data_IF_724193778412
#
_entry.id   IF_724193778412
#
_cell.length_a   1.000
_cell.length_b   1.000
_cell.length_c   1.000
_cell.angle_alpha   90.00
_cell.angle_beta   90.00
_cell.angle_gamma   90.00
#
_symmetry.space_group_name_H-M   'P 1'
#
loop_
_entity.id
_entity.type
_entity.pdbx_description
1 polymer ?
#
# COMPACT_ATOMS: atom_id res chain seq x y z
N UNK A 1 14.21 13.44 -8.66
CA UNK A 1 12.63 13.41 -9.38
C UNK A 1 12.56 15.10 -8.48
N UNK A 2 12.16 14.52 -7.40
CA UNK A 2 11.08 15.57 -5.73
C UNK A 2 12.02 16.46 -5.57
N UNK A 3 13.35 17.20 -5.87
CA UNK A 3 14.83 17.75 -4.78
C UNK A 3 14.32 18.78 -4.46
N UNK A 4 14.00 19.80 -4.87
CA UNK A 4 13.25 21.34 -5.22
C UNK A 4 12.32 21.31 -4.23
N UNK A 5 11.12 20.85 -4.70
CA UNK A 5 9.58 20.69 -4.12
C UNK A 5 9.33 19.03 -3.86
N UNK A 6 9.66 18.48 -1.97
CA UNK A 6 9.09 17.08 -1.81
C UNK A 6 7.75 17.12 -1.70
N UNK A 7 7.18 17.99 -1.88
CA UNK A 7 5.38 17.68 -1.52
C UNK A 7 4.28 17.40 -2.62
N UNK A 8 5.79 17.48 -4.35
CA UNK A 8 5.01 17.43 -5.34
C UNK A 8 5.02 15.43 -5.20
N UNK A 9 5.49 14.95 -4.63
CA UNK A 9 6.39 13.41 -4.32
C UNK A 9 4.51 12.55 -3.68
N UNK A 10 3.89 13.60 -2.89
CA UNK A 10 2.66 13.28 -2.24
C UNK A 10 1.39 13.54 -2.94
N UNK A 11 1.87 14.89 -3.05
CA UNK A 11 0.36 15.49 -4.21
C UNK A 11 0.28 16.25 -5.04
N UNK A 12 -0.99 16.03 -5.75
CA UNK A 12 -1.24 16.51 -6.95
C UNK A 12 -1.06 15.29 -8.29
N UNK A 13 -1.15 15.22 -9.85
CA UNK A 13 -0.78 14.11 -10.64
C UNK A 13 0.88 13.66 -10.23
N UNK A 14 1.59 14.53 -9.94
CA UNK A 14 2.89 14.19 -9.81
C UNK A 14 3.22 13.02 -9.10
N UNK A 15 2.44 12.90 -7.92
CA UNK A 15 2.22 11.69 -6.83
C UNK A 15 2.11 10.53 -7.69
N UNK A 16 1.32 10.39 -8.80
CA UNK A 16 -0.20 9.72 -9.51
C UNK A 16 1.21 8.68 -9.86
N UNK A 17 1.39 7.40 -9.26
CA UNK A 17 1.72 5.82 -10.29
C UNK A 17 0.67 5.38 -11.38
N UNK A 18 1.09 4.55 -11.98
CA UNK A 18 0.09 3.77 -12.77
C UNK A 18 -0.55 2.96 -12.38
N UNK A 19 -2.28 3.06 -11.94
CA UNK A 19 -3.20 2.58 -11.11
C UNK A 19 -3.05 0.61 -11.31
N UNK A 20 -2.25 -0.17 -10.64
CA UNK A 20 -2.33 -1.60 -11.01
C UNK A 20 -3.12 -2.24 -10.48
N UNK A 21 -4.47 -1.70 -9.48
CA UNK A 21 -4.72 -2.86 -8.50
C UNK A 21 -5.81 -3.45 -9.38
N UNK A 22 -6.20 -3.23 -10.46
CA UNK A 22 -7.59 -3.47 -11.14
C UNK A 22 -6.84 -4.44 -12.07
N UNK A 23 -6.12 -4.48 -12.57
CA UNK A 23 -5.13 -5.39 -12.85
C UNK A 23 -4.81 -6.62 -12.43
N UNK A 24 -4.19 -6.14 -11.66
CA UNK A 24 -3.69 -7.17 -10.41
C UNK A 24 -5.09 -8.01 -9.99
N UNK A 25 -6.23 -7.06 -9.14
CA UNK A 25 -7.30 -8.10 -9.76
C UNK A 25 -7.76 -9.54 -10.72
N UNK A 26 -7.54 -9.03 -12.11
CA UNK A 26 -7.86 -9.53 -13.04
C UNK A 26 -6.89 -10.48 -13.37
N UNK A 27 -5.19 -10.56 -12.94
CA UNK A 27 -4.58 -11.35 -13.15
C UNK A 27 -4.68 -12.69 -11.86
N UNK A 28 -4.87 -12.38 -10.60
CA UNK A 28 -5.43 -13.10 -9.43
C UNK A 28 -6.72 -13.77 -10.38
N UNK A 29 -7.89 -13.26 -10.65
CA UNK A 29 -8.74 -14.34 -11.00
C UNK A 29 -8.55 -14.73 -12.46
N UNK A 30 -7.18 -14.83 -13.08
CA UNK A 30 -6.76 -15.58 -14.13
C UNK A 30 -5.79 -16.62 -13.39
N UNK A 31 -5.18 -16.46 -12.44
CA UNK A 31 -4.44 -17.67 -11.81
C UNK A 31 -5.29 -18.29 -10.91
N UNK A 32 -6.40 -17.69 -10.08
CA UNK A 32 -7.29 -18.89 -9.83
C UNK A 32 -8.52 -19.73 -10.23
N UNK A 33 -8.79 -18.94 -11.20
CA UNK A 33 -9.81 -19.30 -12.16
C UNK A 33 -10.35 -18.78 -13.64
N UNK A 34 -11.15 -18.21 -14.17
CA UNK A 34 -11.42 -17.84 -15.03
C UNK A 34 -11.74 -15.95 -14.86
N UNK A 35 -11.71 -15.32 -16.25
CA UNK A 35 -12.10 -13.76 -16.36
C UNK A 35 -13.91 -13.29 -16.08
N UNK A 36 -13.92 -14.95 -16.40
CA UNK A 36 -15.63 -15.01 -16.30
C UNK A 36 -16.09 -14.58 -14.62
N UNK A 37 -15.22 -15.12 -13.88
CA UNK A 37 -15.14 -14.83 -12.46
C UNK A 37 -15.46 -13.37 -12.32
N UNK A 38 -14.37 -12.58 -12.84
CA UNK A 38 -14.39 -11.63 -12.29
C UNK A 38 -15.27 -10.83 -12.61
N UNK A 39 -16.25 -10.69 -13.97
CA UNK A 39 -17.77 -10.29 -14.46
C UNK A 39 -18.51 -10.91 -13.80
N UNK A 40 -18.58 -12.02 -13.46
CA UNK A 40 -19.87 -12.58 -12.55
C UNK A 40 -19.71 -11.48 -10.95
N UNK A 41 -18.12 -11.42 -10.59
CA UNK A 41 -17.86 -10.92 -9.09
C UNK A 41 -18.35 -9.17 -9.42
N UNK A 42 -18.24 -8.55 -10.61
CA UNK A 42 -18.68 -6.97 -10.30
C UNK A 42 -20.14 -7.08 -10.80
N UNK A 43 -20.64 -7.41 -11.09
CA UNK A 43 -22.48 -7.94 -12.13
C UNK A 43 -22.53 -8.27 -10.97
N UNK A 44 -22.02 -9.04 -10.07
CA UNK A 44 -22.65 -9.39 -8.91
C UNK A 44 -22.93 -8.66 -7.59
N UNK A 45 -21.63 -8.12 -7.18
CA UNK A 45 -21.91 -6.67 -6.73
C UNK A 45 -22.55 -5.63 -6.76
N UNK A 46 -23.34 -5.66 -8.58
CA UNK A 46 -24.25 -4.89 -8.99
C UNK A 46 -25.24 -5.31 -9.38
N UNK A 47 -26.18 -5.30 -8.43
CA UNK A 47 -27.25 -5.57 -8.05
C UNK A 47 -28.22 -4.38 -8.46
N UNK A 48 -27.69 -3.20 -8.13
CA UNK A 48 -28.44 -1.99 -8.22
C UNK A 48 -26.51 -0.89 -8.88
N UNK A 49 -27.24 -0.62 -9.96
CA UNK A 49 -26.56 0.89 -10.36
C UNK A 49 -26.56 1.82 -9.37
N UNK A 50 -27.47 2.04 -8.49
CA UNK A 50 -27.79 2.44 -7.51
C UNK A 50 -27.20 1.99 -6.37
N UNK A 51 -25.31 1.48 -6.08
CA UNK A 51 -25.58 1.16 -4.78
C UNK A 51 -25.34 1.93 -3.53
N UNK A 52 -26.37 1.96 -2.70
CA UNK A 52 -26.89 2.35 -1.54
C UNK A 52 -25.72 1.78 -0.53
N UNK A 53 -24.17 1.85 -0.91
CA UNK A 53 -23.69 1.29 0.15
C UNK A 53 -23.96 2.90 1.43
N UNK A 54 -24.45 2.25 2.70
CA UNK A 54 -24.54 2.74 4.33
C UNK A 54 -23.30 3.47 4.32
N UNK A 55 -23.18 4.50 4.50
CA UNK A 55 -21.97 4.73 5.40
C UNK A 55 -21.58 3.64 6.37
N UNK A 56 -20.69 3.17 6.35
CA UNK A 56 -20.17 1.97 7.08
C UNK A 56 -19.43 3.11 8.93
N UNK A 57 -20.23 2.80 9.76
CA UNK A 57 -19.43 3.29 10.97
C UNK A 57 -18.28 4.33 10.92
N UNK A 58 -18.53 5.47 10.80
CA UNK A 58 -17.25 6.53 10.97
C UNK A 58 -16.11 6.97 10.48
N UNK A 59 -15.44 6.23 9.67
CA UNK A 59 -14.53 6.52 9.26
C UNK A 59 -13.92 7.84 8.29
N UNK A 60 -14.72 8.00 7.22
CA UNK A 60 -14.82 8.58 5.77
C UNK A 60 -15.04 10.24 5.99
N UNK A 61 -16.53 10.18 6.76
CA UNK A 61 -16.81 11.49 7.22
C UNK A 61 -15.42 12.11 8.40
N UNK A 62 -15.06 11.42 9.05
CA UNK A 62 -13.92 11.65 10.35
C UNK A 62 -12.31 11.80 10.20
N UNK A 63 -12.09 11.42 8.38
CA UNK A 63 -10.88 11.20 7.94
C UNK A 63 -10.69 12.34 6.90
N UNK A 64 -11.78 12.86 6.89
CA UNK A 64 -12.19 13.90 5.48
C UNK A 64 -12.36 15.06 6.27
N UNK A 65 -13.29 15.56 7.89
CA UNK A 65 -12.69 16.51 8.78
C UNK A 65 -11.67 16.86 8.70
N UNK A 66 -10.90 16.42 9.38
CA UNK A 66 -9.18 16.47 9.68
C UNK A 66 -8.63 17.06 8.18
N UNK A 67 -8.91 17.10 6.98
CA UNK A 67 -8.06 17.43 5.94
C UNK A 67 -9.03 18.42 5.15
N UNK A 68 -8.64 19.78 5.40
CA UNK A 68 -9.44 20.69 4.67
C UNK A 68 -8.72 21.54 4.05
N UNK A 69 -7.42 20.68 2.97
CA UNK A 69 -7.12 20.34 1.32
C UNK A 69 -7.37 19.83 0.59
N UNK A 70 -8.42 18.89 1.17
CA UNK A 70 -8.98 18.25 -0.10
C UNK A 70 -10.60 19.14 -0.42
N UNK A 71 -10.41 19.97 -1.45
CA UNK A 71 -11.80 20.81 -1.70
C UNK A 71 -11.68 20.11 -3.93
N UNK A 72 -12.53 20.99 -4.10
CA UNK A 72 -13.20 20.52 -5.43
C UNK A 72 -13.97 19.75 -5.92
N UNK A 73 -14.32 19.17 -7.32
CA UNK A 73 -15.20 18.57 -7.66
C UNK A 73 -15.18 16.74 -7.16
N UNK A 74 -13.99 16.40 -6.51
CA UNK A 74 -13.78 15.06 -6.19
C UNK A 74 -14.81 14.79 -5.11
N UNK A 75 -14.85 15.87 -4.09
CA UNK A 75 -15.59 15.88 -2.99
C UNK A 75 -17.11 15.37 -3.21
N UNK A 76 -18.15 15.38 -5.24
CA UNK A 76 -18.95 15.64 -4.89
C UNK A 76 -19.96 13.66 -4.86
N UNK A 77 -19.00 13.03 -4.34
CA UNK A 77 -19.53 11.95 -4.28
C UNK A 77 -19.41 11.49 -2.95
N UNK A 78 -19.44 12.83 -1.86
CA UNK A 78 -19.44 12.30 -0.48
C UNK A 78 -19.96 13.52 0.03
N UNK A 79 -20.51 14.42 -0.70
CA UNK A 79 -21.66 15.46 -0.50
C UNK A 79 -22.81 15.27 -0.42
N UNK A 80 -23.20 15.99 -0.20
CA UNK A 80 -25.03 15.75 -0.07
C UNK A 80 -25.40 17.04 -1.64
N UNK A 81 -25.81 16.67 -2.48
CA UNK A 81 -25.63 16.95 -3.74
C UNK A 81 -26.80 18.41 -3.75
N UNK A 82 -27.91 19.14 -2.97
CA UNK A 82 -28.29 19.94 -2.74
C UNK A 82 -28.24 20.72 -2.09
N UNK A 83 -27.42 20.39 -1.12
CA UNK A 83 -26.63 21.65 0.27
C UNK A 83 -25.46 21.62 -0.02
N UNK A 84 -24.55 20.83 -0.53
CA UNK A 84 -23.33 20.26 -0.94
C UNK A 84 -22.00 20.27 0.35
N UNK A 85 -22.85 20.36 1.72
CA UNK A 85 -22.66 19.80 2.77
C UNK A 85 -21.69 18.25 2.32
N UNK A 86 -20.49 17.95 3.66
CA UNK A 86 -20.15 16.20 3.37
C UNK A 86 -21.08 15.55 4.06
N UNK A 87 -21.17 14.45 3.59
CA UNK A 87 -22.12 13.35 3.95
C UNK A 87 -21.98 13.13 5.78
N UNK A 88 -22.91 12.71 6.22
CA UNK A 88 -22.75 12.17 7.59
C UNK A 88 -22.59 10.89 7.84
N UNK A 89 -22.40 10.56 8.92
CA UNK A 89 -22.12 9.08 9.34
C UNK A 89 -23.90 7.97 9.28
N UNK A 90 -23.77 7.10 8.67
CA UNK A 90 -25.21 6.51 8.85
C UNK A 90 -25.84 7.00 7.25
N UNK A 91 -25.73 8.21 7.06
CA UNK A 91 -26.03 8.83 5.58
C UNK A 91 -25.99 8.10 4.33
N UNK A 92 -26.24 7.89 3.04
CA UNK A 92 -25.88 7.26 1.78
C UNK A 92 -24.78 7.41 0.99
N UNK A 93 -23.91 7.17 0.53
CA UNK A 93 -23.78 7.38 -0.39
C UNK A 93 -23.77 7.04 -1.93
N UNK A 94 -23.50 7.84 -3.03
CA UNK A 94 -24.19 7.52 -4.13
C UNK A 94 -23.06 7.31 -5.16
N UNK A 95 -22.37 6.16 -5.77
CA UNK A 95 -21.12 6.63 -6.48
C UNK A 95 -21.67 6.06 -8.13
N UNK A 96 -22.30 6.68 -8.88
CA UNK A 96 -23.08 6.24 -9.88
C UNK A 96 -22.05 6.30 -11.02
N UNK A 97 -20.71 7.08 -11.61
CA UNK A 97 -19.90 6.97 -12.26
C UNK A 97 -18.69 5.80 -12.00
N UNK A 98 -18.40 5.69 -10.22
CA UNK A 98 -17.93 4.05 -9.96
C UNK A 98 -18.81 3.52 -10.89
N UNK A 99 -20.29 3.38 -10.20
CA UNK A 99 -21.16 1.91 -10.75
C UNK A 99 -20.64 1.91 -12.42
N UNK A 100 -20.90 2.92 -13.16
CA UNK A 100 -20.97 3.06 -14.76
C UNK A 100 -19.06 2.19 -15.06
N UNK A 101 -18.15 2.71 -14.28
CA UNK A 101 -16.76 2.53 -14.68
C UNK A 101 -16.53 0.82 -14.44
N UNK A 102 -17.23 0.08 -13.15
CA UNK A 102 -17.34 -1.20 -12.86
C UNK A 102 -17.98 -1.85 -13.91
N UNK A 103 -18.91 -1.37 -14.63
CA UNK A 103 -19.85 -2.08 -15.36
C UNK A 103 -19.28 -2.20 -16.57
N UNK A 104 -18.70 -1.07 -17.12
CA UNK A 104 -17.91 -0.80 -18.33
C UNK A 104 -16.82 -1.97 -18.85
N UNK A 105 -16.01 -2.06 -17.10
CA UNK A 105 -15.18 -3.32 -16.61
C UNK A 105 -15.41 -4.37 -16.75
N UNK A 106 -16.79 -4.53 -16.21
CA UNK A 106 -17.15 -6.06 -16.53
C UNK A 106 -17.89 -5.89 -17.68
N UNK A 107 -18.01 -5.58 -18.69
CA UNK A 107 -18.81 -5.75 -19.86
C UNK A 107 -17.25 -6.00 -20.96
N UNK A 108 -16.36 -4.94 -21.11
CA UNK A 108 -15.06 -5.04 -21.53
C UNK A 108 -13.44 -5.70 -21.11
N UNK A 109 -13.98 -5.81 -20.01
CA UNK A 109 -12.56 -6.31 -19.40
C UNK A 109 -11.74 -5.17 -18.97
N UNK A 110 -10.64 -5.70 -17.98
CA UNK A 110 -9.82 -4.48 -17.40
C UNK A 110 -8.83 -3.99 -18.37
N UNK A 111 -8.93 -4.19 -19.60
CA UNK A 111 -8.13 -3.42 -20.94
C UNK A 111 -9.04 -1.91 -21.13
N UNK A 112 -10.67 -1.66 -20.58
CA UNK A 112 -10.97 -0.34 -20.73
C UNK A 112 -10.44 0.15 -20.12
N UNK A 113 -9.99 0.16 -19.03
CA UNK A 113 -9.22 0.94 -17.72
C UNK A 113 -7.76 1.46 -18.42
N UNK A 114 -6.84 0.66 -19.51
CA UNK A 114 -5.84 1.06 -19.91
C UNK A 114 -5.73 1.57 -21.22
N UNK A 115 -6.89 1.19 -22.13
CA UNK A 115 -6.38 2.06 -23.50
C UNK A 115 -7.72 2.56 -23.80
N UNK A 116 -7.59 3.22 -24.96
CA UNK A 116 -9.01 4.09 -25.43
C UNK A 116 -9.07 5.40 -24.84
N UNK A 117 -10.34 5.24 -25.05
CA UNK A 117 -11.02 7.06 -24.46
C UNK A 117 -11.22 7.41 -22.95
N UNK A 118 -11.47 6.40 -22.15
CA UNK A 118 -11.58 6.29 -21.08
C UNK A 118 -10.06 6.34 -20.55
N UNK A 119 -8.85 5.75 -21.01
CA UNK A 119 -7.66 6.07 -20.08
C UNK A 119 -6.49 7.19 -20.83
N UNK A 120 -7.92 7.71 -22.56
CA UNK A 120 -7.26 9.39 -22.09
C UNK A 120 -8.06 9.94 -21.64
N UNK A 121 -9.11 9.79 -20.90
CA UNK A 121 -9.61 10.70 -20.01
C UNK A 121 -9.09 10.53 -18.52
N UNK A 122 -8.87 9.54 -17.82
CA UNK A 122 -7.54 9.60 -16.47
C UNK A 122 -6.06 10.79 -17.24
N UNK A 123 -5.69 10.31 -18.57
CA UNK A 123 -4.52 10.84 -18.79
C UNK A 123 -4.81 12.64 -18.49
N UNK A 124 -6.03 13.07 -19.12
CA UNK A 124 -6.48 14.58 -19.17
C UNK A 124 -6.82 15.07 -17.59
N UNK A 125 -7.59 14.08 -17.34
CA UNK A 125 -7.40 14.83 -15.54
C UNK A 125 -6.68 14.64 -14.57
N UNK A 126 -5.55 13.85 -14.87
CA UNK A 126 -4.10 13.84 -14.34
C UNK A 126 -3.28 14.79 -14.63
N UNK A 127 -3.23 15.63 -15.72
CA UNK A 127 -2.52 16.82 -16.47
C UNK A 127 -2.91 17.78 -15.98
N UNK A 128 -4.55 18.22 -16.15
CA UNK A 128 -5.36 19.45 -16.19
C UNK A 128 -5.38 19.92 -14.79
N UNK A 129 -5.99 19.12 -13.82
CA UNK A 129 -6.95 19.16 -12.75
C UNK A 129 -5.61 18.53 -11.29
N UNK A 130 -4.56 17.56 -11.59
CA UNK A 130 -3.66 17.42 -10.88
C UNK A 130 -2.40 18.10 -10.75
N UNK A 131 -2.75 19.61 -10.86
CA UNK A 131 -1.69 20.74 -11.11
C UNK A 131 -1.28 20.85 -9.33
N UNK A 132 0.07 21.09 -8.96
CA UNK A 132 0.58 20.61 -7.86
C UNK A 132 1.67 21.18 -7.56
N UNK A 133 2.18 22.11 -7.01
CA UNK A 133 3.61 22.68 -6.99
C UNK A 133 3.86 23.66 -5.45
N UNK A 134 4.78 24.10 -4.81
CA UNK A 134 4.93 25.31 -3.68
C UNK A 134 6.04 26.06 -4.01
N UNK A 135 6.16 25.86 -5.10
CA UNK A 135 7.31 26.99 -5.86
C UNK A 135 6.85 27.84 -6.09
N UNK A 136 7.02 29.45 -6.24
CA UNK A 136 6.46 30.37 -7.06
C UNK A 136 6.35 29.94 -8.45
N UNK A 137 7.54 29.54 -8.78
CA UNK A 137 7.20 29.46 -10.36
C UNK A 137 6.24 28.82 -11.73
N UNK A 138 5.86 27.70 -10.80
CA UNK A 138 4.85 27.08 -10.81
C UNK A 138 3.46 27.67 -11.39
N UNK A 139 3.43 29.04 -10.53
CA UNK A 139 2.16 29.69 -11.17
C UNK A 139 2.15 29.96 -12.12
N UNK A 140 3.01 30.03 -12.93
CA UNK A 140 3.39 30.33 -14.17
C UNK A 140 3.48 29.36 -15.01
N UNK A 141 3.87 28.43 -14.92
CA UNK A 141 4.49 26.49 -15.38
C UNK A 141 3.75 25.79 -14.66
N UNK A 142 2.41 25.90 -14.03
CA UNK A 142 2.15 24.54 -13.66
C UNK A 142 1.95 23.66 -14.24
N UNK A 143 2.66 22.15 -13.40
CA UNK A 143 3.42 20.89 -13.91
C UNK A 143 2.22 19.87 -13.49
N UNK A 144 1.46 19.46 -13.90
CA UNK A 144 0.55 18.05 -13.83
C UNK A 144 1.15 16.90 -13.76
N UNK A 145 0.49 15.58 -13.75
CA UNK A 145 1.19 14.19 -13.72
C UNK A 145 1.76 14.14 -14.72
N UNK A 146 3.07 13.31 -14.63
CA UNK A 146 4.14 12.72 -15.81
C UNK A 146 3.45 11.34 -16.63
N UNK A 147 2.63 10.53 -15.91
CA UNK A 147 2.03 9.20 -16.72
C UNK A 147 1.96 9.57 -17.77
N UNK A 148 1.63 9.01 -18.76
CA UNK A 148 1.79 8.63 -20.56
C UNK A 148 0.07 7.76 -20.28
N UNK A 149 -0.14 7.66 -21.79
CA UNK A 149 -1.21 6.38 -22.17
C UNK A 149 0.01 5.01 -22.73
N UNK A 150 1.23 5.37 -22.75
CA UNK A 150 1.48 4.50 -22.93
C UNK A 150 2.48 3.75 -21.86
N UNK A 151 2.62 4.39 -20.42
CA UNK A 151 2.54 3.58 -19.45
C UNK A 151 1.71 3.68 -19.06
N UNK A 152 0.24 3.60 -19.09
CA UNK A 152 -0.86 2.90 -18.82
C UNK A 152 -1.07 1.65 -19.56
N UNK A 153 -1.05 1.70 -20.73
CA UNK A 153 -1.31 0.18 -21.86
C UNK A 153 0.18 -0.72 -21.68
N UNK A 154 1.41 -0.33 -21.66
CA UNK A 154 1.93 -1.46 -20.99
C UNK A 154 2.45 -1.72 -19.37
N UNK A 155 1.61 -1.37 -18.86
CA UNK A 155 1.31 -1.92 -17.22
C UNK A 155 1.42 -3.15 -17.47
N UNK A 156 2.02 -4.07 -16.42
CA UNK A 156 2.07 -5.67 -15.87
C UNK A 156 1.98 -5.94 -15.04
N UNK A 157 0.89 -6.30 -14.19
CA UNK A 157 1.64 -7.16 -13.03
C UNK A 157 2.69 -8.30 -13.08
N UNK A 158 3.93 -8.26 -12.12
CA UNK A 158 4.90 -8.92 -11.93
C UNK A 158 4.23 -9.95 -10.73
N UNK A 159 4.21 -11.53 -11.31
CA UNK A 159 4.87 -11.99 -10.43
C UNK A 159 5.67 -12.72 -9.81
N UNK A 160 6.22 -12.39 -8.69
CA UNK A 160 7.81 -12.37 -7.91
C UNK A 160 7.40 -14.01 -6.67
N UNK A 161 8.71 -14.34 -6.20
CA UNK A 161 8.66 -15.10 -5.46
C UNK A 161 8.88 -14.25 -4.00
N UNK A 162 7.68 -14.94 -2.82
CA UNK A 162 7.93 -14.38 -1.67
C UNK A 162 9.10 -14.49 -1.01
N UNK A 163 9.53 -13.33 0.13
CA UNK A 163 10.27 -12.80 0.55
C UNK A 163 10.16 -14.51 2.04
N UNK A 164 10.89 -15.63 2.04
CA UNK A 164 10.75 -16.63 2.43
C UNK A 164 11.82 -16.68 4.02
N UNK A 165 11.06 -16.24 5.09
CA UNK A 165 12.30 -16.45 6.28
C UNK A 165 11.60 -18.34 7.44
N UNK A 166 12.69 -18.63 7.91
CA UNK A 166 12.53 -19.91 8.79
C UNK A 166 12.63 -19.77 10.60
N UNK A 167 12.03 -20.38 11.35
CA UNK A 167 12.09 -19.59 12.62
C UNK A 167 12.30 -21.13 13.46
N UNK A 168 12.53 -21.03 14.41
CA UNK A 168 12.56 -22.36 15.51
C UNK A 168 11.36 -22.87 15.55
N UNK A 169 10.83 -24.00 15.85
CA UNK A 169 9.96 -24.44 15.89
C UNK A 169 9.33 -25.12 14.64
N UNK A 170 9.91 -24.53 13.45
CA UNK A 170 9.34 -25.14 11.97
C UNK A 170 8.65 -24.58 11.43
N UNK A 171 8.69 -22.86 12.12
CA UNK A 171 7.83 -21.78 11.33
C UNK A 171 8.26 -21.01 10.41
N UNK A 172 6.93 -20.99 8.98
CA UNK A 172 7.99 -20.25 7.97
C UNK A 172 7.14 -18.85 7.58
N UNK A 173 7.77 -17.88 7.47
CA UNK A 173 7.07 -16.68 7.15
C UNK A 173 7.49 -16.78 5.43
N UNK A 174 5.75 -16.21 4.93
CA UNK A 174 6.27 -15.85 3.54
C UNK A 174 5.35 -14.80 3.85
N UNK A 175 5.82 -13.79 3.00
CA UNK A 175 5.67 -12.34 2.89
C UNK A 175 6.12 -11.47 1.67
N UNK A 176 5.25 -10.42 1.11
CA UNK A 176 5.73 -9.68 -0.33
C UNK A 176 7.30 -9.16 -0.17
N UNK A 177 7.63 -9.76 -1.42
CA UNK A 177 8.90 -9.37 -2.21
C UNK A 177 8.86 -7.39 -1.94
N UNK A 178 10.40 -6.85 -1.94
CA UNK A 178 10.41 -5.91 -2.76
C UNK A 178 9.61 -5.37 -3.62
N UNK A 179 8.83 -4.04 -3.99
CA UNK A 179 8.92 -3.33 -2.75
C UNK A 179 8.66 -3.15 -1.86
N UNK A 180 7.94 -4.31 -1.44
CA UNK A 180 7.25 -4.26 -0.37
C UNK A 180 8.13 -4.38 0.94
N UNK A 181 7.92 -4.27 2.22
CA UNK A 181 8.48 -4.31 3.12
C UNK A 181 8.98 -5.67 3.92
N UNK A 182 8.01 -7.06 3.23
CA UNK A 182 7.96 -8.57 3.78
C UNK A 182 9.55 -8.45 4.69
N UNK A 183 10.67 -8.01 4.08
CA UNK A 183 11.97 -8.28 4.47
C UNK A 183 12.12 -7.97 6.11
N UNK A 184 11.59 -6.56 6.08
CA UNK A 184 11.57 -5.77 7.22
C UNK A 184 11.01 -7.00 8.80
N UNK A 185 9.44 -6.99 8.12
CA UNK A 185 9.08 -8.26 9.26
C UNK A 185 9.75 -9.70 9.34
N UNK A 186 10.79 -9.88 8.41
CA UNK A 186 11.65 -11.65 8.74
C UNK A 186 12.49 -11.03 9.68
N UNK A 187 12.93 -9.83 9.44
CA UNK A 187 14.21 -9.62 9.75
C UNK A 187 13.74 -9.31 11.66
N UNK A 188 12.37 -8.54 11.90
CA UNK A 188 11.98 -8.34 13.42
C UNK A 188 11.98 -9.59 13.72
N UNK A 189 10.95 -10.69 13.51
CA UNK A 189 10.88 -11.68 13.63
C UNK A 189 12.16 -12.33 14.02
N UNK A 190 13.15 -12.67 13.10
CA UNK A 190 14.31 -13.42 13.41
C UNK A 190 15.38 -12.55 14.91
N UNK A 191 15.11 -11.67 14.94
CA UNK A 191 15.42 -11.25 16.25
C UNK A 191 15.07 -11.76 17.07
N UNK A 192 13.35 -11.97 17.34
CA UNK A 192 13.13 -11.92 18.44
C UNK A 192 13.00 -13.62 18.81
N UNK A 193 13.31 -14.40 17.53
CA UNK A 193 13.31 -15.39 17.23
C UNK A 193 14.49 -15.90 17.81
N UNK A 194 15.84 -15.03 18.33
CA UNK A 194 17.20 -15.30 19.08
C UNK A 194 17.03 -15.34 20.43
N UNK A 195 15.82 -15.12 21.10
CA UNK A 195 15.21 -14.52 22.12
C UNK A 195 14.82 -15.96 22.93
N UNK A 196 14.02 -16.83 22.20
CA UNK A 196 13.19 -17.83 22.01
C UNK A 196 14.14 -19.15 22.78
N UNK A 197 13.86 -19.70 23.81
CA UNK A 197 14.24 -20.93 23.76
C UNK A 197 13.94 -22.01 22.77
N UNK A 198 14.23 -23.15 22.83
CA UNK A 198 14.61 -24.02 21.75
C UNK A 198 12.75 -24.83 21.48
N UNK A 199 12.61 -24.54 20.51
CA UNK A 199 11.55 -25.75 19.77
C UNK A 199 10.39 -24.45 19.58
N UNK A 200 9.13 -24.52 20.11
CA UNK A 200 7.81 -23.60 19.58
C UNK A 200 7.51 -22.80 21.24
N UNK A 201 8.19 -22.84 22.25
CA UNK A 201 7.79 -21.78 23.20
C UNK A 201 7.72 -20.34 22.55
N UNK A 202 6.30 -20.04 23.54
CA UNK A 202 6.36 -18.31 23.33
C UNK A 202 7.44 -18.16 23.92
N UNK A 203 7.53 -16.24 23.37
CA UNK A 203 8.23 -15.50 24.62
C UNK A 203 7.11 -15.44 26.09
N UNK A 204 7.92 -14.57 26.91
CA UNK A 204 7.13 -14.10 27.91
C UNK A 204 6.03 -13.09 27.24
N UNK A 205 4.52 -12.78 28.27
CA UNK A 205 4.13 -11.82 27.56
C UNK A 205 4.71 -10.69 28.72
N UNK A 206 5.81 -9.86 28.55
CA UNK A 206 6.33 -8.75 29.85
C UNK A 206 6.69 -7.86 29.20
N UNK A 207 6.88 -6.79 30.07
CA UNK A 207 8.29 -5.62 29.46
C UNK A 207 9.39 -5.78 28.83
N UNK A 208 10.20 -7.04 29.24
CA UNK A 208 11.21 -7.19 28.94
C UNK A 208 11.07 -7.34 27.37
N UNK A 209 10.16 -8.01 26.61
CA UNK A 209 9.45 -8.75 25.62
C UNK A 209 9.32 -7.57 24.74
N UNK A 210 8.25 -6.75 25.19
CA UNK A 210 8.00 -5.64 24.93
C UNK A 210 9.73 -4.39 24.40
N UNK A 211 10.03 -4.38 25.04
CA UNK A 211 11.30 -3.79 25.03
C UNK A 211 12.30 -4.60 24.33
N UNK A 212 12.42 -5.59 24.31
CA UNK A 212 13.22 -6.47 22.80
C UNK A 212 12.46 -6.26 21.67
N UNK A 213 11.10 -6.21 21.57
CA UNK A 213 10.41 -6.07 20.25
C UNK A 213 10.45 -4.26 19.85
N UNK A 214 10.64 -3.52 20.85
CA UNK A 214 10.54 -2.31 19.94
C UNK A 214 12.17 -1.95 19.84
N UNK A 215 13.12 -2.63 20.24
CA UNK A 215 14.54 -2.38 19.88
C UNK A 215 14.77 -3.16 18.77
N UNK A 216 14.41 -4.19 18.63
CA UNK A 216 14.33 -4.78 17.18
C UNK A 216 13.30 -4.37 16.01
N UNK A 217 12.43 -3.30 16.03
CA UNK A 217 12.00 -2.57 15.16
C UNK A 217 12.64 -1.66 14.70
N UNK A 218 13.56 -0.85 15.86
CA UNK A 218 14.30 0.14 15.59
C UNK A 218 15.66 -0.34 14.53
N UNK A 219 16.21 -1.37 14.98
CA UNK A 219 16.94 -1.87 13.81
C UNK A 219 16.62 -2.37 13.12
N UNK A 220 15.44 -3.13 12.47
CA UNK A 220 15.04 -3.41 11.48
C UNK A 220 14.39 -2.37 10.79
N UNK A 221 13.95 -1.40 11.29
CA UNK A 221 13.22 0.37 10.48
C UNK A 221 14.42 0.73 9.96
N UNK A 222 15.51 1.27 10.19
CA UNK A 222 16.99 1.41 9.96
C UNK A 222 17.36 0.55 8.62
N UNK A 223 16.89 -0.59 8.81
CA UNK A 223 17.19 -0.87 7.24
C UNK A 223 16.66 -0.98 5.89
N UNK A 224 15.13 -0.62 6.85
CA UNK A 224 13.78 -0.33 5.84
C UNK A 224 14.16 0.67 4.67
N UNK A 225 14.80 1.76 5.53
CA UNK A 225 15.47 2.85 4.20
C UNK A 225 16.00 3.05 3.45
N UNK A 226 17.11 1.50 2.89
CA UNK A 226 17.38 1.04 2.30
C UNK A 226 17.03 0.02 1.13
N UNK A 227 15.63 -0.39 1.27
CA UNK A 227 14.69 -1.03 0.34
C UNK A 227 14.26 -0.02 -0.70
N UNK A 228 14.80 -0.17 -2.28
CA UNK A 228 14.36 0.60 -3.17
C UNK A 228 13.51 -0.07 -4.12
N UNK A 229 12.76 0.15 -4.80
CA UNK A 229 11.15 0.54 -5.56
C UNK A 229 11.54 -0.09 -6.70
N UNK A 230 13.02 -0.48 -7.49
CA UNK A 230 13.78 -0.77 -8.34
C UNK A 230 14.39 -2.11 -8.18
N UNK A 231 14.21 -3.40 -9.24
CA UNK A 231 15.12 -4.28 -9.26
C UNK A 231 16.61 -3.86 -8.78
N UNK A 232 17.19 -4.44 -8.11
CA UNK A 232 18.61 -3.97 -8.24
C UNK A 232 19.16 -4.95 -7.22
N UNK A 233 20.80 -5.32 -7.15
CA UNK A 233 21.26 -6.38 -6.77
C UNK A 233 21.50 -6.32 -5.40
N UNK A 234 21.67 -5.09 -5.01
CA UNK A 234 21.82 -4.19 -3.62
C UNK A 234 20.34 -4.19 -2.99
N UNK A 235 19.36 -4.54 -3.33
CA UNK A 235 18.18 -4.56 -2.73
C UNK A 235 17.63 -6.55 -2.32
N UNK A 236 18.41 -7.25 -3.20
CA UNK A 236 18.38 -8.51 -3.81
C UNK A 236 19.68 -9.05 -2.06
N UNK A 237 20.54 -8.49 -2.25
CA UNK A 237 21.25 -8.86 -1.01
C UNK A 237 20.83 -8.78 0.27
N UNK A 238 20.05 -7.12 0.30
CA UNK A 238 19.39 -6.55 1.32
C UNK A 238 18.68 -7.55 1.65
N UNK A 239 17.73 -8.05 0.79
CA UNK A 239 16.78 -8.98 1.36
C UNK A 239 17.01 -10.57 2.05
N UNK A 240 18.52 -10.93 1.25
CA UNK A 240 18.90 -12.03 1.91
C UNK A 240 19.85 -11.57 3.32
N UNK A 241 20.50 -10.63 2.90
CA UNK A 241 20.96 -10.67 4.93
C UNK A 241 19.72 -10.33 5.69
N UNK A 242 18.88 -9.45 5.54
CA UNK A 242 17.53 -9.31 6.06
C UNK A 242 16.73 -10.56 6.73
N UNK A 243 16.71 -11.61 6.08
CA UNK A 243 16.29 -12.79 6.10
C UNK A 243 17.13 -13.86 6.90
N UNK A 244 18.84 -13.56 7.21
CA UNK A 244 19.63 -14.70 7.86
C UNK A 244 19.58 -14.09 9.30
N UNK A 245 19.94 -15.52 9.70
CA UNK A 245 20.30 -15.68 11.33
C UNK A 245 21.24 -14.93 11.47
N UNK A 246 21.96 -14.57 11.20
CA UNK A 246 23.53 -14.08 11.17
C UNK A 246 23.54 -12.67 11.23
N UNK A 247 22.35 -12.21 10.52
CA UNK A 247 22.32 -10.60 10.87
C UNK A 247 21.41 -10.37 12.08
N UNK A 248 20.50 -11.41 12.46
CA UNK A 248 19.01 -11.31 13.53
C UNK A 248 20.27 -11.54 14.70
N UNK A 249 21.15 -12.30 14.46
CA UNK A 249 22.08 -12.66 16.29
C UNK A 249 22.97 -11.85 16.17
N UNK A 250 23.12 -10.83 15.20
CA UNK A 250 24.45 -9.60 15.52
C UNK A 250 23.39 -8.78 15.96
N UNK A 251 22.03 -8.04 15.40
CA UNK A 251 21.47 -6.77 16.12
C UNK A 251 20.90 -7.19 17.71
N UNK A 252 20.63 -9.08 17.65
CA UNK A 252 20.28 -9.50 18.98
C UNK A 252 21.68 -9.23 20.21
N UNK A 253 22.83 -8.92 19.71
CA UNK A 253 23.89 -9.05 20.54
C UNK A 253 24.15 -7.61 20.79
N UNK A 254 23.30 -6.58 20.23
CA UNK A 254 23.63 -5.43 20.50
C UNK A 254 22.57 -4.64 21.21
N UNK A 255 20.97 -5.56 21.89
CA UNK A 255 20.00 -5.05 22.13
C UNK A 255 20.64 -5.53 23.36
N UNK A 256 20.41 -4.29 24.69
CA UNK A 256 20.59 -4.10 26.28
C UNK A 256 19.25 -4.27 27.03
N UNK A 257 18.67 -4.62 27.40
CA UNK A 257 17.87 -5.34 28.34
C UNK A 257 17.14 -4.47 29.20
N UNK A 258 18.55 -3.19 29.37
CA UNK A 258 17.74 -2.41 30.69
C UNK A 258 17.91 -0.90 30.41
N UNK A 259 17.97 -0.81 28.89
CA UNK A 259 18.55 0.63 28.23
C UNK A 259 17.94 0.80 26.76
N UNK A 260 17.70 1.91 26.03
CA UNK A 260 17.57 2.50 24.62
C UNK A 260 18.34 3.55 24.36
N UNK A 261 18.79 3.35 22.78
CA UNK A 261 19.62 4.09 22.85
C UNK A 261 19.01 5.37 21.62
N UNK A 262 18.47 6.42 22.12
CA UNK A 262 18.15 7.63 21.69
C UNK A 262 19.00 8.21 20.19
N UNK A 263 20.25 7.88 19.53
CA UNK A 263 21.16 7.96 18.31
C UNK A 263 20.34 7.27 17.06
N UNK A 264 19.82 7.34 16.37
CA UNK A 264 19.46 6.55 15.40
C UNK A 264 20.85 5.80 14.42
N UNK A 265 21.92 6.46 14.49
CA UNK A 265 23.39 6.06 13.37
C UNK A 265 23.53 4.54 14.55
N UNK A 266 23.13 4.72 15.82
CA UNK A 266 23.53 3.26 16.82
C UNK A 266 22.70 1.92 16.39
N UNK A 267 21.42 2.59 15.34
CA UNK A 267 21.04 1.17 15.01
C UNK A 267 21.08 0.78 12.77
N UNK A 268 21.91 1.71 12.98
CA UNK A 268 22.51 1.99 11.63
C UNK A 268 21.73 2.77 10.36
N UNK A 269 20.93 3.41 11.15
CA UNK A 269 19.79 4.80 10.41
C UNK A 269 21.08 5.48 9.50
N UNK A 270 20.55 5.55 8.26
CA UNK A 270 21.00 6.66 7.42
C UNK A 270 20.31 7.35 6.27
N UNK A 271 19.08 7.92 6.73
CA UNK A 271 18.37 8.85 6.15
C UNK A 271 16.78 9.37 6.72
N UNK A 272 16.88 10.79 6.49
CA UNK A 272 15.53 10.66 7.10
C UNK A 272 14.53 11.15 7.24
N UNK A 273 13.75 10.68 5.73
CA UNK A 273 12.42 10.18 5.81
C UNK A 273 11.57 9.00 6.45
N UNK A 274 11.02 9.44 7.55
CA UNK A 274 9.72 8.63 8.44
C UNK A 274 8.93 9.62 8.10
N UNK A 275 7.84 9.86 7.06
CA UNK A 275 6.57 10.78 6.83
C UNK A 275 5.67 9.33 7.86
N UNK A 276 4.51 9.73 8.89
CA UNK A 276 3.21 9.32 8.84
C UNK A 276 2.68 8.82 7.36
N UNK A 277 2.49 7.65 7.19
CA UNK A 277 1.59 6.62 6.48
C UNK A 277 -0.24 6.28 6.73
N UNK A 278 -0.91 6.62 5.95
CA UNK A 278 -2.63 6.31 7.02
C UNK A 278 -3.05 5.77 5.40
N UNK A 279 -3.91 4.86 5.50
CA UNK A 279 -4.77 4.09 4.55
C UNK A 279 -4.08 3.10 3.81
N UNK A 280 -4.55 1.68 4.06
CA UNK A 280 -4.43 0.76 3.40
C UNK A 280 -5.67 -0.45 3.81
N UNK A 281 -6.39 -1.01 3.05
CA UNK A 281 -7.22 -1.99 3.00
C UNK A 281 -6.47 -3.33 2.79
N UNK A 282 -6.77 -3.86 3.94
CA UNK A 282 -6.51 -5.71 4.02
C UNK A 282 -7.90 -6.39 4.28
N UNK A 283 -7.33 -7.72 3.60
CA UNK A 283 -8.34 -8.88 3.62
C UNK A 283 -7.95 -10.27 3.09
N UNK A 284 -8.16 -11.34 4.23
CA UNK A 284 -7.81 -12.01 3.83
C UNK A 284 -8.64 -13.55 3.95
N UNK A 285 -8.82 -14.12 2.55
CA UNK A 285 -9.64 -15.20 2.37
C UNK A 285 -9.24 -16.62 2.08
N UNK A 286 -10.07 -17.37 1.90
CA UNK A 286 -10.19 -18.72 3.30
C UNK A 286 -11.41 -19.79 1.51
N UNK A 287 -10.44 -20.50 0.74
CA UNK A 287 -11.10 -21.30 -0.04
C UNK A 287 -11.53 -22.25 0.96
N UNK A 288 -12.69 -23.62 0.16
CA UNK A 288 -12.67 -24.41 0.58
C UNK A 288 -11.87 -25.88 0.94
N UNK A 289 -11.24 -25.43 -0.33
CA UNK A 289 -9.87 -26.78 -0.77
C UNK A 289 -8.63 -26.74 0.33
N UNK A 290 -8.90 -25.57 1.54
CA UNK A 290 -7.75 -25.05 1.92
C UNK A 290 -6.97 -24.08 1.57
N UNK A 291 -7.12 -23.02 0.03
CA UNK A 291 -6.42 -21.94 -0.25
C UNK A 291 -6.63 -20.92 0.23
N UNK A 292 -5.47 -20.18 0.36
CA UNK A 292 -5.59 -18.98 1.43
C UNK A 292 -4.71 -17.39 0.64
N UNK A 293 -5.69 -16.50 0.25
CA UNK A 293 -5.54 -15.49 -0.39
C UNK A 293 -5.37 -14.18 0.61
N UNK A 294 -4.23 -13.88 0.84
CA UNK A 294 -3.76 -12.65 1.66
C UNK A 294 -3.67 -11.46 0.72
N UNK A 295 -4.53 -10.36 0.77
CA UNK A 295 -4.48 -9.08 -0.03
C UNK A 295 -4.59 -7.86 0.97
N UNK A 296 -3.68 -7.11 0.38
CA UNK A 296 -3.31 -5.60 0.92
C UNK A 296 -3.40 -4.78 -0.03
N UNK A 297 -4.16 -3.77 -0.17
CA UNK A 297 -4.64 -2.58 -1.35
C UNK A 297 -4.38 -1.23 -0.75
N UNK A 298 -3.98 -0.22 -1.25
CA UNK A 298 -3.99 0.92 -0.63
C UNK A 298 -3.71 1.89 -2.32
N UNK A 299 -4.54 3.35 -1.96
CA UNK A 299 -4.07 4.73 -2.48
C UNK A 299 -3.67 5.58 -1.37
N UNK A 300 -2.49 5.98 -2.15
CA UNK A 300 -1.41 6.45 -0.85
C UNK A 300 -2.18 7.74 -0.78
N UNK A 301 -2.11 8.69 0.45
CA UNK A 301 -2.88 9.82 0.10
C UNK A 301 -1.25 10.81 0.68
#
# INVERSE_FOLDING_TARGET
MYVEDKKMSIRGGMAIAVPGELRGYAELHRFIGTLAALEGTLRGRNPSCQAWLPHGSAPLPNALRGRPEIKGPHLRTISDPETGELLQEGEMVKQEDLARTLEAVATYGPDYFYHGDFAQSIINEIQENGKFSTLPWSLLFPVGGMITLDDLANYKVEWAPPVRARFKGGLTLYSAPPPGSGAVLAFILGIMDQFRSSGRAALPDDVLTLHRFAEACKFAYAKRALLGGAKSIECDELVRHLTSPELAQRARSLIDDMQTFSRPEYYGFVNESQEQDHGTAHATFWGPDGDVIAVSSTVNY
#
